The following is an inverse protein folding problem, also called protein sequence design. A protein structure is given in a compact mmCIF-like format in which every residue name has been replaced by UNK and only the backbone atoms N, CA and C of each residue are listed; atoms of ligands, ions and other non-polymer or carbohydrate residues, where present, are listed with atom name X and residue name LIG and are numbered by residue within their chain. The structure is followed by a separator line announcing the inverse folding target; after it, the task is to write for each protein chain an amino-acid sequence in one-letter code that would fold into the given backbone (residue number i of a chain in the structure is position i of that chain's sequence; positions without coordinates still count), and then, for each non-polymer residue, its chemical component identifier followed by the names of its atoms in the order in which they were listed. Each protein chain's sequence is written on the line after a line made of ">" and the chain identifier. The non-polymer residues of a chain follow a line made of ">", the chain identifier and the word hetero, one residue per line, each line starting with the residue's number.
data_IF_604279472216
#
_entry.id   IF_604279472216
#
_cell.length_a   1.000
_cell.length_b   1.000
_cell.length_c   1.000
_cell.angle_alpha   90.00
_cell.angle_beta   90.00
_cell.angle_gamma   90.00
#
_symmetry.space_group_name_H-M   'P 1'
#
loop_
_entity.id
_entity.type
_entity.pdbx_description
1 polymer ?
#
# COMPACT_ATOMS: atom_id res chain seq x y z
N UNK A 1 16.37 -7.18 -12.63
CA UNK A 1 16.33 -5.94 -11.74
C UNK A 1 15.07 -5.77 -11.12
N UNK A 2 15.77 -5.86 -9.40
CA UNK A 2 14.53 -5.68 -8.68
C UNK A 2 13.83 -4.12 -8.82
N UNK A 3 12.77 -3.65 -8.36
CA UNK A 3 12.05 -2.52 -8.45
C UNK A 3 13.03 -1.38 -7.61
N UNK A 4 12.97 -0.20 -8.17
CA UNK A 4 14.03 1.18 -6.81
C UNK A 4 13.11 2.27 -6.70
N UNK A 5 12.93 2.20 -5.38
CA UNK A 5 12.26 3.56 -5.22
C UNK A 5 12.51 5.14 -5.67
N UNK A 6 11.83 5.92 -6.52
CA UNK A 6 12.14 7.30 -6.17
C UNK A 6 11.78 8.22 -5.13
N UNK A 7 12.58 9.40 -5.00
CA UNK A 7 12.48 9.44 -3.46
C UNK A 7 11.39 10.56 -3.68
N UNK A 8 10.58 10.16 -2.75
CA UNK A 8 9.14 11.29 -2.57
C UNK A 8 9.62 12.62 -2.29
N UNK A 9 9.05 13.63 -3.12
CA UNK A 9 8.89 15.03 -2.58
C UNK A 9 8.73 15.48 -1.08
N UNK A 10 9.50 15.96 -0.45
CA UNK A 10 9.52 16.91 0.74
C UNK A 10 8.04 17.53 1.34
N UNK A 11 7.21 17.26 0.12
CA UNK A 11 5.98 17.96 0.78
C UNK A 11 5.13 17.60 1.70
N UNK A 12 3.81 17.98 2.49
CA UNK A 12 3.16 17.60 3.71
C UNK A 12 2.45 16.53 2.87
N UNK A 13 1.86 16.62 1.27
CA UNK A 13 0.85 16.27 1.08
C UNK A 13 1.49 14.36 0.18
N UNK A 14 2.96 14.85 0.00
CA UNK A 14 3.33 13.53 -0.81
C UNK A 14 3.21 12.25 -0.45
N UNK A 15 2.65 11.41 -1.33
CA UNK A 15 2.69 9.52 -0.95
C UNK A 15 2.92 9.25 -2.34
N UNK A 16 3.31 8.09 -2.29
CA UNK A 16 3.11 7.03 -3.52
C UNK A 16 1.74 6.50 -3.70
N UNK A 17 0.79 6.17 -4.56
CA UNK A 17 -0.32 5.27 -4.76
C UNK A 17 0.19 4.08 -6.11
N UNK A 18 0.04 3.03 -5.61
CA UNK A 18 -0.24 1.69 -6.62
C UNK A 18 -1.13 1.90 -7.27
N UNK A 19 -1.13 2.12 -8.78
CA UNK A 19 -1.95 2.01 -9.60
C UNK A 19 -2.10 0.47 -9.98
N UNK A 20 -3.16 -0.26 -9.67
CA UNK A 20 -3.20 -2.03 -9.68
C UNK A 20 -4.00 -2.27 -11.23
N UNK A 21 -3.55 -2.67 -11.99
CA UNK A 21 -4.15 -2.82 -13.43
C UNK A 21 -5.01 -4.02 -13.69
N UNK A 22 -5.96 -3.46 -14.11
CA UNK A 22 -7.10 -5.04 -14.52
C UNK A 22 -6.32 -6.28 -14.64
N UNK A 23 -7.63 -7.07 -14.50
CA UNK A 23 -7.06 -8.56 -14.88
C UNK A 23 -8.44 -9.18 -15.75
N UNK A 24 -8.43 -9.99 -16.03
CA UNK A 24 -9.39 -10.83 -16.65
C UNK A 24 -9.59 -12.01 -16.12
N UNK A 25 -8.40 -12.60 -15.67
CA UNK A 25 -8.70 -14.21 -14.48
C UNK A 25 -7.85 -13.53 -13.40
N UNK A 26 -8.46 -14.47 -12.19
CA UNK A 26 -7.88 -14.17 -11.09
C UNK A 26 -6.45 -14.47 -10.76
N UNK A 27 -6.21 -15.37 -12.12
CA UNK A 27 -4.68 -16.06 -12.12
C UNK A 27 -3.66 -15.36 -12.65
N UNK A 28 -3.88 -14.27 -13.52
CA UNK A 28 -3.15 -13.56 -14.16
C UNK A 28 -2.43 -12.87 -13.23
N UNK A 29 -0.94 -12.34 -14.19
CA UNK A 29 0.34 -11.50 -13.31
C UNK A 29 -0.76 -10.55 -12.31
N UNK A 30 -0.34 -9.89 -11.44
CA UNK A 30 -0.37 -9.11 -10.95
C UNK A 30 0.74 -7.79 -11.35
N UNK A 31 -0.17 -6.46 -12.29
CA UNK A 31 0.78 -5.57 -12.67
C UNK A 31 0.69 -4.61 -11.81
N UNK A 32 1.07 -3.28 -12.32
CA UNK A 32 0.63 -2.13 -11.72
C UNK A 32 1.55 -0.69 -11.81
N UNK A 33 1.89 0.22 -11.40
CA UNK A 33 2.89 1.28 -11.65
C UNK A 33 2.93 1.95 -10.02
N UNK A 34 3.94 2.69 -9.88
CA UNK A 34 3.72 3.56 -8.71
C UNK A 34 3.97 5.38 -9.00
N UNK A 35 2.59 5.86 -8.91
CA UNK A 35 2.67 7.47 -8.95
C UNK A 35 2.83 8.33 -7.82
N UNK A 36 3.57 8.99 -7.96
CA UNK A 36 4.06 10.35 -7.13
C UNK A 36 2.53 11.54 -6.56
N UNK A 37 1.99 11.39 -5.80
CA UNK A 37 0.64 12.22 -5.44
C UNK A 37 0.49 12.82 -4.60
N UNK A 38 0.15 13.81 -4.26
CA UNK A 38 -0.39 14.52 -2.77
C UNK A 38 -2.12 13.82 -2.86
N UNK A 39 -2.00 13.54 -1.38
CA UNK A 39 -2.96 12.85 -0.98
C UNK A 39 -4.12 13.90 -0.63
N UNK A 40 -4.11 15.22 -0.73
CA UNK A 40 -5.18 16.14 -0.81
C UNK A 40 -5.79 16.50 -2.01
N UNK A 41 -5.36 16.24 -3.16
CA UNK A 41 -5.87 16.74 -4.51
C UNK A 41 -6.22 14.99 -5.22
N UNK A 42 -5.70 14.38 -5.05
CA UNK A 42 -5.47 12.97 -5.79
C UNK A 42 -6.76 11.94 -5.43
N UNK A 43 -7.67 11.20 -5.68
CA UNK A 43 -8.60 10.04 -5.70
C UNK A 43 -8.16 9.02 -5.41
N UNK A 44 -8.17 7.98 -4.47
CA UNK A 44 -7.58 6.54 -4.30
C UNK A 44 -8.21 5.78 -3.26
N UNK A 45 -7.91 4.79 -3.16
CA UNK A 45 -8.15 3.89 -1.76
C UNK A 45 -7.31 3.47 -0.83
N UNK A 46 -7.40 3.46 0.62
CA UNK A 46 -6.42 3.20 1.12
C UNK A 46 -7.15 1.33 1.39
N UNK A 47 -6.12 0.93 2.00
CA UNK A 47 -6.34 -0.94 1.85
C UNK A 47 -5.52 -0.81 3.16
N UNK A 48 -6.65 -1.83 3.70
CA UNK A 48 -6.64 -2.08 5.45
C UNK A 48 -6.19 -4.08 5.29
N UNK A 49 -5.36 -4.32 5.90
CA UNK A 49 -4.83 -6.20 5.49
C UNK A 49 -4.14 -6.24 6.59
N UNK A 50 -4.14 -8.27 7.43
CA UNK A 50 -3.95 -8.05 8.32
C UNK A 50 -2.04 -8.23 7.96
N UNK A 51 -1.19 -7.83 8.67
CA UNK A 51 0.51 -8.40 7.79
C UNK A 51 0.37 -9.69 8.21
N UNK A 52 1.03 -10.53 6.75
CA UNK A 52 1.51 -11.85 6.62
C UNK A 52 2.68 -12.04 7.27
N UNK A 53 2.96 -13.62 7.13
CA UNK A 53 4.34 -14.13 7.50
C UNK A 53 5.57 -13.93 6.42
N UNK A 54 6.18 -12.94 6.41
CA UNK A 54 7.23 -12.43 5.35
C UNK A 54 8.50 -13.72 5.01
N UNK A 55 8.12 -14.82 5.12
CA UNK A 55 8.76 -16.25 4.55
C UNK A 55 7.93 -16.76 3.24
N UNK A 56 6.85 -16.08 2.82
CA UNK A 56 5.81 -16.36 1.95
C UNK A 56 5.67 -15.16 0.93
N UNK A 57 6.80 -14.77 0.15
CA UNK A 57 6.88 -13.85 -0.62
C UNK A 57 6.58 -14.59 -1.89
N UNK A 58 5.53 -13.50 -2.65
CA UNK A 58 4.72 -13.91 -4.33
C UNK A 58 5.71 -12.56 -4.94
N UNK A 59 5.77 -13.00 -6.62
CA UNK A 59 6.43 -11.68 -6.75
C UNK A 59 5.18 -10.84 -7.47
N UNK A 60 4.82 -9.62 -7.44
CA UNK A 60 4.01 -8.74 -8.55
C UNK A 60 4.99 -8.18 -9.47
N UNK A 61 4.43 -7.26 -10.40
CA UNK A 61 5.51 -6.64 -11.55
C UNK A 61 5.14 -4.70 -11.21
N UNK A 62 6.01 -3.73 -10.91
CA UNK A 62 5.40 -2.36 -10.89
C UNK A 62 6.46 -2.27 -11.33
N UNK A 63 5.92 -1.11 -12.76
CA UNK A 63 6.64 -0.58 -13.84
C UNK A 63 7.21 -1.37 -14.49
N UNK A 64 7.03 -2.61 -14.45
CA UNK A 64 8.03 -3.61 -15.82
C UNK A 64 8.79 -4.62 -14.92
N UNK A 65 9.14 -4.36 -12.94
CA UNK A 65 10.24 -4.59 -12.47
C UNK A 65 9.52 -5.86 -11.28
N UNK A 66 10.19 -6.34 -10.90
CA UNK A 66 9.73 -7.46 -10.14
C UNK A 66 9.50 -7.27 -8.40
N UNK A 67 8.74 -7.24 -7.79
CA UNK A 67 8.70 -6.79 -6.90
C UNK A 67 7.84 -7.78 -5.86
N UNK A 68 8.74 -7.93 -4.29
CA UNK A 68 7.94 -9.12 -3.45
C UNK A 68 7.27 -8.57 -2.34
N UNK A 69 6.43 -9.38 -2.30
CA UNK A 69 4.68 -9.10 -1.79
C UNK A 69 4.47 -10.52 -0.49
N UNK A 70 3.97 -10.18 0.32
CA UNK A 70 3.78 -11.44 1.36
C UNK A 70 2.44 -12.25 0.73
N UNK A 71 2.38 -13.43 1.22
CA UNK A 71 0.62 -14.50 0.70
C UNK A 71 -0.54 -13.72 0.99
N UNK A 72 -0.55 -13.11 1.92
CA UNK A 72 -1.91 -11.92 2.47
C UNK A 72 -1.77 -10.94 1.99
N UNK A 73 -1.24 -10.00 1.47
CA UNK A 73 -1.13 -8.93 0.64
C UNK A 73 -1.29 -8.89 -0.99
N UNK A 74 -0.55 -10.51 -1.27
CA UNK A 74 -0.89 -10.76 -2.79
C UNK A 74 -2.02 -11.20 -3.28
N UNK A 75 -2.89 -12.11 -2.51
CA UNK A 75 -4.21 -12.03 -2.23
C UNK A 75 -5.06 -11.44 -2.10
N UNK A 76 -4.91 -10.54 -1.03
CA UNK A 76 -5.66 -9.16 -1.28
C UNK A 76 -5.73 -7.94 -2.48
N UNK A 77 -4.36 -8.17 -3.01
CA UNK A 77 -4.26 -7.75 -4.52
C UNK A 77 -5.42 -8.47 -5.42
N UNK A 78 -5.11 -9.54 -5.17
CA UNK A 78 -5.45 -10.67 -6.32
C UNK A 78 -7.41 -9.82 -6.56
N UNK A 79 -7.64 -9.91 -5.40
CA UNK A 79 -9.37 -9.92 -4.87
C UNK A 79 -9.87 -8.56 -5.24
N UNK A 80 -8.86 -7.56 -5.24
CA UNK A 80 -9.08 -5.85 -5.55
C UNK A 80 -9.09 -5.34 -6.73
N UNK A 81 -8.66 -6.34 -7.66
CA UNK A 81 -8.31 -6.21 -9.05
C UNK A 81 -9.65 -6.07 -10.06
N UNK A 82 -10.13 -5.06 -10.89
CA UNK A 82 -11.43 -4.87 -11.54
C UNK A 82 -10.98 -5.83 -12.89
N UNK A 83 -12.09 -6.12 -13.12
CA UNK A 83 -11.53 -6.73 -14.91
C UNK A 83 -11.60 -5.57 -15.89
N UNK A 84 -11.76 -4.18 -15.80
CA UNK A 84 -12.27 -3.42 -16.69
C UNK A 84 -11.00 -2.27 -16.79
N UNK A 85 -11.24 -1.42 -15.38
CA UNK A 85 -10.59 -0.50 -14.96
C UNK A 85 -9.51 -0.44 -14.23
N UNK A 86 -8.46 0.04 -14.02
CA UNK A 86 -7.13 0.28 -13.28
C UNK A 86 -7.85 0.44 -11.64
N UNK A 87 -7.23 0.72 -10.70
CA UNK A 87 -7.52 1.11 -9.46
C UNK A 87 -6.05 1.66 -8.46
N UNK A 88 -6.12 2.91 -8.73
CA UNK A 88 -5.26 3.53 -7.63
C UNK A 88 -5.68 3.48 -5.97
N UNK A 89 -4.21 2.83 -5.80
CA UNK A 89 -4.71 1.88 -3.88
C UNK A 89 -3.25 3.05 -3.21
N UNK A 90 -4.05 2.85 -2.17
CA UNK A 90 -2.57 3.35 -0.80
C UNK A 90 -2.43 2.14 -0.03
N UNK A 91 -1.52 1.40 -0.20
CA UNK A 91 -0.93 0.30 0.51
C UNK A 91 0.50 0.21 1.25
N UNK A 92 1.03 0.84 2.31
CA UNK A 92 1.93 0.64 3.31
C UNK A 92 2.68 0.06 2.30
N UNK A 93 2.33 -1.26 2.57
CA UNK A 93 3.89 -1.93 1.81
C UNK A 93 4.35 -1.64 1.04
N UNK A 94 3.70 -1.29 0.02
CA UNK A 94 3.89 -0.78 -1.55
C UNK A 94 4.32 0.66 -1.65
N UNK A 95 3.36 1.43 -1.21
CA UNK A 95 4.02 2.53 -1.22
C UNK A 95 4.83 3.48 -0.74
N UNK A 96 5.52 2.94 0.38
CA UNK A 96 6.37 3.55 1.42
C UNK A 96 7.67 2.67 1.14
N UNK A 97 8.53 3.21 0.58
CA UNK A 97 9.74 2.48 0.86
C UNK A 97 10.63 2.33 2.56
N UNK A 98 10.44 0.89 2.39
CA UNK A 98 10.32 0.01 3.96
C UNK A 98 11.91 0.05 4.30
N UNK A 99 12.69 0.32 3.32
CA UNK A 99 14.39 -0.04 3.31
C UNK A 99 14.94 1.77 4.01
N UNK A 100 13.84 2.55 3.52
CA UNK A 100 14.34 4.13 3.65
C UNK A 100 13.72 4.58 5.14
N UNK A 101 14.49 4.64 6.41
CA UNK A 101 13.54 4.61 7.85
C UNK A 101 13.13 6.38 7.49
N UNK A 102 14.14 7.24 6.98
CA UNK A 102 13.33 8.20 7.17
C UNK A 102 12.06 8.66 6.22
N UNK A 103 12.14 8.21 5.49
CA UNK A 103 10.78 7.90 4.71
C UNK A 103 9.73 7.25 5.28
N UNK A 104 10.24 6.08 5.69
CA UNK A 104 8.92 5.33 6.67
C UNK A 104 8.00 6.24 7.30
N UNK A 105 9.24 6.84 8.50
CA UNK A 105 8.73 7.04 9.94
C UNK A 105 7.81 8.73 9.08
N UNK A 106 8.32 9.31 7.76
CA UNK A 106 7.53 10.45 7.87
C UNK A 106 5.79 10.14 7.02
N UNK A 107 6.35 9.29 6.33
CA UNK A 107 4.80 8.80 6.16
C UNK A 107 4.02 7.90 7.24
N UNK A 108 4.54 7.35 8.04
CA UNK A 108 3.67 6.79 9.21
C UNK A 108 3.58 7.63 10.14
N UNK A 109 3.94 9.36 10.45
CA UNK A 109 3.16 10.33 10.89
C UNK A 109 2.14 11.24 9.88
N UNK A 110 1.81 10.67 8.45
CA UNK A 110 0.89 11.04 7.76
C UNK A 110 -0.44 10.49 7.97
N UNK A 111 -0.01 8.85 8.05
CA UNK A 111 -0.89 8.24 7.60
C UNK A 111 -2.34 8.35 8.57
N UNK A 112 -2.39 9.40 9.46
CA UNK A 112 -3.75 9.68 9.82
C UNK A 112 -4.33 10.74 8.69
N UNK A 113 -3.46 11.63 8.20
CA UNK A 113 -3.99 12.32 6.68
C UNK A 113 -4.36 11.76 5.73
N UNK A 114 -3.91 10.87 5.51
CA UNK A 114 -3.61 9.61 4.59
C UNK A 114 -5.11 9.04 4.54
N UNK A 115 -5.31 8.62 5.19
CA UNK A 115 -6.50 7.73 5.68
C UNK A 115 -8.08 9.13 5.67
N UNK A 116 -7.89 9.97 6.28
CA UNK A 116 -8.68 11.12 6.29
C UNK A 116 -9.11 11.48 4.60
N UNK A 117 -8.22 11.47 3.86
CA UNK A 117 -7.89 12.00 2.64
C UNK A 117 -8.71 11.04 1.57
N UNK A 118 -8.98 9.76 1.92
CA UNK A 118 -8.91 8.66 0.78
C UNK A 118 -10.47 8.90 0.47
N UNK A 119 -11.02 8.57 -0.67
CA UNK A 119 -12.29 8.13 -1.25
C UNK A 119 -12.93 6.81 -1.04
N UNK A 120 -12.05 6.05 -0.61
CA UNK A 120 -13.06 4.91 0.32
C UNK A 120 -11.96 3.91 0.75
N UNK A 121 -12.43 3.33 1.98
CA UNK A 121 -12.01 2.12 2.62
C UNK A 121 -11.92 0.44 2.19
N UNK A 122 -11.32 -0.11 1.34
CA UNK A 122 -10.95 -1.33 1.35
C UNK A 122 -10.71 -2.57 2.25
N UNK A 123 -10.95 -2.99 3.13
CA UNK A 123 -10.73 -4.07 4.23
C UNK A 123 -10.33 -5.10 3.66
N UNK A 124 -9.73 -6.10 3.95
CA UNK A 124 -9.39 -7.52 2.71
C UNK A 124 -10.00 -8.51 3.82
N UNK A 125 -9.92 -8.47 4.87
CA UNK A 125 -10.70 -9.25 6.32
C UNK A 125 -10.81 -8.66 6.98
N UNK A 126 -12.57 -9.22 7.86
CA UNK A 126 -13.03 -8.19 9.13
C UNK A 126 -13.31 -9.84 9.87
N UNK A 127 -11.74 -8.58 10.78
CA UNK A 127 -12.77 -9.32 12.30
C UNK A 127 -12.47 -8.23 13.47
N UNK A 128 -13.51 -7.87 13.46
CA UNK A 128 -13.73 -6.45 14.46
C UNK A 128 -12.80 -4.83 13.99
N UNK A 129 -13.80 -4.12 14.18
CA UNK A 129 -13.17 -2.55 13.02
C UNK A 129 -12.56 -2.12 14.62
N UNK A 130 -11.14 -1.73 14.36
CA UNK A 130 -11.05 -0.15 15.60
C UNK A 130 -11.48 0.65 14.21
N UNK A 131 -11.59 2.23 15.04
CA UNK A 131 -11.96 2.90 14.23
C UNK A 131 -10.20 3.49 13.78
N UNK A 132 -11.01 4.48 12.49
CA UNK A 132 -9.54 4.76 12.06
C UNK A 132 -8.38 5.21 12.93
N UNK A 133 -8.86 5.97 14.02
CA UNK A 133 -7.59 6.38 15.03
C UNK A 133 -7.16 4.78 15.78
N UNK A 134 -7.54 3.79 16.34
CA UNK A 134 -6.98 2.74 16.66
C UNK A 134 -6.37 1.54 15.62
N UNK A 135 -6.58 1.36 14.40
CA UNK A 135 -5.75 1.12 13.47
C UNK A 135 -5.05 2.16 13.06
N UNK A 136 -4.64 3.12 13.04
CA UNK A 136 -3.53 4.11 12.96
C UNK A 136 -2.37 4.47 13.98
N UNK A 137 -3.31 3.95 15.27
CA UNK A 137 -2.26 3.64 16.02
C UNK A 137 -1.85 2.51 16.39
N UNK A 138 -2.41 1.09 16.19
CA UNK A 138 -1.63 0.14 16.32
C UNK A 138 -0.28 0.15 14.94
N UNK A 139 -0.69 0.36 13.74
CA UNK A 139 0.05 0.67 12.64
C UNK A 139 1.45 1.47 12.90
N UNK A 140 1.07 2.17 14.00
CA UNK A 140 2.09 3.46 14.18
C UNK A 140 3.09 2.75 15.29
N UNK A 141 2.39 2.24 16.44
CA UNK A 141 3.00 1.27 17.35
C UNK A 141 4.06 0.36 16.68
N UNK A 142 3.12 -0.41 15.49
CA UNK A 142 3.81 -1.79 15.17
C UNK A 142 5.16 -1.21 14.88
N UNK A 143 5.04 0.05 13.49
CA UNK A 143 6.32 0.45 12.96
C UNK A 143 7.31 0.75 13.84
N UNK A 144 6.78 1.36 15.33
CA UNK A 144 7.95 1.65 16.66
C UNK A 144 8.41 0.23 17.19
N UNK A 145 7.59 -1.25 17.00
CA UNK A 145 8.14 -2.21 16.95
C UNK A 145 9.09 -2.81 16.54
N UNK A 146 9.08 -2.86 15.25
CA UNK A 146 10.03 -2.76 14.32
C UNK A 146 11.44 -2.22 13.57
N UNK A 147 11.83 -1.34 15.43
CA UNK A 147 13.02 -0.59 15.50
C UNK A 147 14.26 -1.46 16.10
N UNK A 148 13.88 -3.01 16.26
CA UNK A 148 15.31 -4.01 16.66
C UNK A 148 15.41 -5.23 15.60
#
# INVERSE_FOLDING_TARGET
>A
MTYEYEALENTPGAIRTFVLYPAEQLDDPILGELQHVSHECYKYTAVSYVWGNPSHVHSIQISGRPFGVANNLFNVLRSLRDQAEPISLWIDAICIDQNNVLERNAQVQKMASIYRNMVGKRAAHASERPTLLTFCACLSAHYSHVKR
#
